data_IF_890802133729
#
_entry.id   IF_890802133729
#
_cell.length_a   1.000
_cell.length_b   1.000
_cell.length_c   1.000
_cell.angle_alpha   90.00
_cell.angle_beta   90.00
_cell.angle_gamma   90.00
#
_symmetry.space_group_name_H-M   'P 1'
#
loop_
_entity.id
_entity.type
_entity.pdbx_description
1 polymer ?
#
# COMPACT_ATOMS: atom_id res chain seq x y z
N UNK A 1 -11.55 12.18 8.87
CA UNK A 1 -12.13 11.88 10.45
C UNK A 1 -12.20 12.60 10.95
N UNK A 2 -13.11 12.93 12.01
CA UNK A 2 -12.99 13.52 13.36
C UNK A 2 -11.98 13.95 14.41
N UNK A 3 -10.90 14.63 15.12
CA UNK A 3 -10.22 14.66 15.83
C UNK A 3 -11.30 14.18 17.07
N UNK A 4 -10.73 13.43 17.83
CA UNK A 4 -11.50 12.82 19.15
C UNK A 4 -12.52 11.92 19.03
N UNK A 5 -13.40 11.74 18.02
CA UNK A 5 -14.39 10.93 17.75
C UNK A 5 -14.21 9.39 18.34
N UNK A 6 -12.62 9.31 17.85
CA UNK A 6 -12.24 7.30 18.54
C UNK A 6 -11.62 7.24 19.63
N UNK A 7 -10.61 8.27 19.82
CA UNK A 7 -9.50 7.86 20.70
C UNK A 7 -9.20 8.70 21.81
N UNK A 8 -8.32 9.86 20.92
CA UNK A 8 -8.28 10.93 21.52
C UNK A 8 -8.44 12.27 19.93
N UNK A 9 -7.78 13.41 20.10
CA UNK A 9 -7.87 14.50 19.34
C UNK A 9 -6.38 14.58 18.67
N UNK A 10 -5.33 13.54 18.50
CA UNK A 10 -3.69 13.20 18.00
C UNK A 10 -3.96 11.67 17.63
N UNK A 11 -4.44 10.86 17.85
CA UNK A 11 -5.03 9.53 17.66
C UNK A 11 -5.63 8.67 16.94
N UNK A 12 -5.81 8.17 15.58
CA UNK A 12 -7.06 8.19 15.01
C UNK A 12 -7.04 6.34 14.99
N UNK A 13 -8.04 5.64 15.79
CA UNK A 13 -7.78 4.28 16.02
C UNK A 13 -9.01 3.80 15.21
N UNK A 14 -9.08 2.64 14.29
CA UNK A 14 -10.36 1.82 13.47
C UNK A 14 -11.05 0.93 14.32
N UNK A 15 -10.29 -0.08 15.13
CA UNK A 15 -10.24 -0.82 15.47
C UNK A 15 -11.57 -1.55 15.67
N UNK A 16 -12.47 -0.49 16.42
CA UNK A 16 -14.21 -0.80 17.19
C UNK A 16 -14.69 -0.18 15.68
N UNK A 17 -14.56 -0.05 14.95
CA UNK A 17 -15.41 0.88 13.82
C UNK A 17 -15.65 -0.79 12.89
N UNK A 18 -14.24 -0.99 12.79
CA UNK A 18 -14.02 -2.31 12.00
C UNK A 18 -14.61 -4.07 12.44
N UNK A 19 -14.91 -3.51 13.85
CA UNK A 19 -15.38 -5.04 14.47
C UNK A 19 -16.89 -4.94 14.38
N UNK A 20 -17.42 -3.65 14.36
CA UNK A 20 -18.96 -3.73 14.26
C UNK A 20 -19.24 -3.46 12.82
N UNK A 21 -18.18 -3.18 11.85
CA UNK A 21 -18.85 -3.24 10.35
C UNK A 21 -18.69 -4.16 9.99
N UNK A 22 -17.51 -5.34 10.50
CA UNK A 22 -17.37 -6.75 10.21
C UNK A 22 -18.69 -7.51 10.49
N UNK A 23 -19.09 -7.32 12.02
CA UNK A 23 -20.12 -7.84 12.49
C UNK A 23 -21.34 -7.59 11.81
N UNK A 24 -21.33 -6.39 11.49
CA UNK A 24 -22.73 -6.13 10.93
C UNK A 24 -22.46 -6.89 8.92
N UNK A 25 -21.88 -6.77 8.87
CA UNK A 25 -21.83 -7.07 6.82
C UNK A 25 -21.54 -8.97 7.52
N UNK A 26 -20.95 -9.58 7.82
CA UNK A 26 -20.88 -10.61 8.31
C UNK A 26 -21.98 -11.64 8.76
N UNK A 27 -22.82 -10.79 9.16
CA UNK A 27 -24.24 -11.51 9.58
C UNK A 27 -25.13 -11.09 8.03
N UNK A 28 -25.06 -10.31 7.67
CA UNK A 28 -25.62 -9.88 6.00
C UNK A 28 -25.05 -10.78 5.27
N UNK A 29 -23.68 -11.34 4.99
CA UNK A 29 -23.13 -12.25 4.18
C UNK A 29 -23.39 -14.55 4.94
N UNK A 30 -23.42 -14.07 5.92
CA UNK A 30 -23.85 -15.27 6.96
C UNK A 30 -25.55 -15.69 6.71
N UNK A 31 -26.72 -14.77 6.12
CA UNK A 31 -27.92 -15.27 5.85
C UNK A 31 -28.41 -14.75 7.00
N UNK A 32 -27.94 -14.04 8.30
CA UNK A 32 -28.92 -13.93 9.51
C UNK A 32 -29.77 -12.62 9.19
N UNK A 33 -29.23 -11.63 8.60
CA UNK A 33 -29.80 -10.50 8.06
C UNK A 33 -31.05 -10.37 6.27
N UNK A 34 -31.76 -10.33 6.02
CA UNK A 34 -32.03 -9.86 4.88
C UNK A 34 -31.14 -9.10 4.00
N UNK A 35 -31.20 -9.75 2.78
CA UNK A 35 -30.07 -9.07 1.69
C UNK A 35 -30.92 -8.18 0.98
N UNK A 36 -31.66 -8.56 0.73
CA UNK A 36 -33.06 -7.34 -0.16
C UNK A 36 -33.87 -6.72 0.48
N UNK A 37 -33.71 -6.78 1.82
CA UNK A 37 -34.50 -5.64 2.73
C UNK A 37 -34.66 -4.33 2.49
N UNK A 38 -35.22 -3.18 2.21
CA UNK A 38 -35.49 -2.17 1.75
C UNK A 38 -36.15 -1.45 2.48
N UNK A 39 -36.22 0.19 2.60
CA UNK A 39 -37.06 1.16 2.72
C UNK A 39 -37.83 1.70 2.25
N UNK A 40 -38.46 2.67 2.56
CA UNK A 40 -39.40 3.30 1.49
C UNK A 40 -38.90 4.50 0.30
N UNK A 41 -38.06 4.29 0.27
CA UNK A 41 -36.82 5.27 -0.51
C UNK A 41 -36.42 4.16 -1.57
N UNK A 42 -36.79 2.71 -1.36
CA UNK A 42 -35.50 1.70 -2.23
C UNK A 42 -34.34 1.31 -1.58
N UNK A 43 -33.53 2.13 -0.66
CA UNK A 43 -32.57 2.12 0.30
C UNK A 43 -32.30 0.19 0.60
N UNK A 44 -31.69 -0.16 0.57
CA UNK A 44 -31.09 -1.83 1.69
C UNK A 44 -30.91 -1.21 2.75
N UNK A 45 -31.65 -1.77 3.24
CA UNK A 45 -31.65 -1.57 5.00
C UNK A 45 -30.19 -1.36 5.61
N UNK A 46 -29.25 -2.67 5.34
CA UNK A 46 -28.17 -3.27 6.00
C UNK A 46 -27.35 -2.11 5.57
N UNK A 47 -27.00 -1.99 4.45
CA UNK A 47 -26.31 -0.84 3.75
C UNK A 47 -26.48 0.50 4.78
N UNK A 48 -28.24 1.20 4.94
CA UNK A 48 -28.67 2.32 5.70
C UNK A 48 -28.08 2.21 7.21
N UNK A 49 -28.29 1.07 7.98
CA UNK A 49 -27.51 0.35 8.99
C UNK A 49 -26.38 0.88 9.28
N UNK A 50 -25.60 0.38 8.46
CA UNK A 50 -23.58 0.42 8.28
C UNK A 50 -23.21 1.64 8.20
N UNK A 51 -24.17 2.39 7.12
CA UNK A 51 -23.77 3.70 7.02
C UNK A 51 -24.14 4.66 7.97
N UNK A 52 -25.15 4.45 9.27
CA UNK A 52 -25.26 5.70 10.35
C UNK A 52 -24.77 4.89 11.25
N UNK A 53 -23.46 3.63 11.04
CA UNK A 53 -22.34 3.01 12.60
C UNK A 53 -21.57 4.40 11.74
N UNK A 54 -20.80 4.11 10.59
CA UNK A 54 -19.77 4.83 10.09
C UNK A 54 -20.21 6.49 10.58
N UNK A 55 -21.10 6.73 10.28
CA UNK A 55 -21.71 8.32 10.61
C UNK A 55 -21.48 8.55 11.98
N UNK A 56 -21.71 7.97 12.54
CA UNK A 56 -21.74 8.38 14.15
C UNK A 56 -20.12 8.23 14.63
N UNK A 57 -19.46 7.77 14.32
CA UNK A 57 -18.01 7.22 14.01
C UNK A 57 -17.17 8.61 13.81
N UNK A 58 -17.58 8.84 12.36
CA UNK A 58 -17.04 9.47 11.10
C UNK A 58 -17.24 10.79 11.55
N UNK A 59 -18.70 10.94 11.78
CA UNK A 59 -19.53 12.17 11.30
C UNK A 59 -19.91 12.28 9.91
N UNK A 60 -20.89 13.40 9.40
CA UNK A 60 -21.92 13.03 8.05
C UNK A 60 -20.68 13.73 7.25
N UNK A 61 -20.28 12.76 6.40
CA UNK A 61 -19.57 13.64 5.56
C UNK A 61 -20.22 15.18 4.83
N UNK A 62 -19.15 15.74 4.63
CA UNK A 62 -19.80 17.72 4.31
C UNK A 62 -20.18 17.31 2.98
N UNK A 63 -21.25 18.26 3.00
CA UNK A 63 -21.87 18.67 1.83
C UNK A 63 -20.76 20.50 1.24
N UNK A 64 -20.26 21.25 2.29
CA UNK A 64 -19.27 22.11 2.00
C UNK A 64 -18.75 22.31 2.98
N UNK A 65 -17.51 22.83 2.88
CA UNK A 65 -16.35 23.06 3.88
C UNK A 65 -15.35 24.27 3.48
N UNK A 66 -14.54 24.83 4.13
CA UNK A 66 -13.32 26.29 4.09
C UNK A 66 -12.51 25.31 4.30
N UNK A 67 -11.27 25.30 2.80
CA UNK A 67 -9.50 25.17 2.72
C UNK A 67 -9.08 26.70 2.36
N UNK A 68 -8.32 27.05 2.99
CA UNK A 68 -7.66 28.71 3.07
C UNK A 68 -8.10 29.54 3.01
N UNK A 69 -9.59 29.67 3.51
CA UNK A 69 -10.47 30.98 3.32
C UNK A 69 -11.44 30.79 1.59
N UNK A 70 -10.93 29.74 1.77
CA UNK A 70 -12.29 29.52 0.32
C UNK A 70 -13.33 28.33 0.86
N UNK A 71 -14.55 28.84 0.15
CA UNK A 71 -15.63 27.32 0.01
C UNK A 71 -15.64 26.46 -0.50
N UNK A 72 -15.64 25.64 -0.55
CA UNK A 72 -15.95 24.26 -1.26
C UNK A 72 -16.89 23.19 -1.09
N UNK A 73 -17.29 22.70 -1.90
CA UNK A 73 -17.82 21.37 -1.91
C UNK A 73 -17.10 20.04 -2.47
N UNK A 74 -17.08 18.90 -2.08
CA UNK A 74 -16.14 17.91 -2.12
C UNK A 74 -15.67 17.50 -3.73
N UNK A 75 -16.59 17.95 -4.69
CA UNK A 75 -16.25 17.74 -5.96
C UNK A 75 -15.56 19.08 -6.40
N UNK A 76 -16.30 20.29 -5.91
CA UNK A 76 -15.44 21.23 -6.61
C UNK A 76 -14.15 21.35 -5.76
N UNK A 77 -13.64 21.20 -4.71
CA UNK A 77 -12.42 20.76 -4.15
C UNK A 77 -11.56 19.67 -5.21
N UNK A 78 -11.93 18.77 -5.38
CA UNK A 78 -11.22 17.86 -6.38
C UNK A 78 -11.03 18.60 -7.50
N UNK A 79 -11.72 18.63 -8.18
CA UNK A 79 -11.97 19.80 -9.57
C UNK A 79 -10.47 21.02 -9.51
N UNK A 80 -10.57 21.82 -8.21
CA UNK A 80 -9.46 22.72 -7.96
C UNK A 80 -8.18 22.16 -8.05
N UNK A 81 -7.70 20.38 -7.65
CA UNK A 81 -6.54 19.89 -7.26
C UNK A 81 -6.45 20.00 -8.64
N UNK A 82 -6.73 19.96 -9.85
CA UNK A 82 -6.50 19.35 -11.27
C UNK A 82 -6.15 17.58 -11.39
N UNK A 83 -6.02 16.60 -10.12
CA UNK A 83 -6.02 15.81 -10.48
C UNK A 83 -6.69 14.86 -11.26
N UNK A 84 -6.34 13.92 -12.43
CA UNK A 84 -7.73 13.58 -13.45
C UNK A 84 -6.90 11.87 -12.87
N UNK A 85 -8.06 10.96 -12.42
CA UNK A 85 -7.91 9.85 -12.37
C UNK A 85 -6.89 8.90 -13.52
N UNK A 86 -7.55 9.79 -14.86
CA UNK A 86 -7.46 9.00 -15.86
C UNK A 86 -5.83 9.22 -16.31
N UNK A 87 -4.80 9.54 -15.97
CA UNK A 87 -3.58 10.26 -15.85
C UNK A 87 -2.83 9.13 -14.90
N UNK A 88 -3.23 7.97 -14.02
CA UNK A 88 -2.88 7.51 -13.24
C UNK A 88 -3.06 5.93 -13.86
N UNK A 89 -1.56 5.22 -13.47
CA UNK A 89 -1.58 3.65 -13.88
C UNK A 89 -1.07 3.16 -13.06
N UNK A 90 -2.02 1.65 -12.61
CA UNK A 90 -1.63 0.20 -11.60
C UNK A 90 -0.55 -0.31 -12.51
N UNK A 91 0.44 -0.81 -11.74
CA UNK A 91 1.39 -1.69 -12.46
C UNK A 91 1.70 -2.97 -11.40
N UNK A 92 2.25 -3.99 -11.91
CA UNK A 92 2.48 -4.76 -11.05
C UNK A 92 3.70 -5.83 -11.97
N UNK A 93 4.12 -6.91 -11.41
CA UNK A 93 5.30 -7.91 -12.09
C UNK A 93 5.11 -9.11 -11.48
N UNK A 94 3.94 -10.20 -12.25
CA UNK A 94 4.04 -11.30 -11.99
C UNK A 94 3.60 -12.47 -13.51
N UNK A 95 4.54 -13.73 -13.20
CA UNK A 95 4.68 -14.14 -14.29
C UNK A 95 3.45 -15.78 -14.02
N UNK A 96 2.07 -15.71 -13.48
CA UNK A 96 0.88 -16.08 -13.93
C UNK A 96 0.14 -15.73 -15.12
N UNK A 97 0.36 -14.20 -15.16
CA UNK A 97 -0.25 -13.19 -16.84
C UNK A 97 0.90 -13.18 -17.59
N UNK A 98 0.18 -12.89 -18.58
CA UNK A 98 0.62 -12.44 -19.80
C UNK A 98 1.36 -11.15 -19.44
N UNK A 99 2.96 -10.89 -19.77
CA UNK A 99 3.32 -9.52 -19.42
C UNK A 99 2.90 -8.26 -20.54
N UNK A 100 3.01 -7.44 -20.39
CA UNK A 100 1.87 -5.86 -21.10
C UNK A 100 0.71 -5.76 -21.48
N UNK A 101 0.35 -6.60 -20.51
CA UNK A 101 -1.27 -7.03 -20.25
C UNK A 101 -1.80 -6.40 -19.05
N UNK A 102 -3.07 -6.32 -18.98
CA UNK A 102 -3.69 -6.03 -17.79
C UNK A 102 -4.59 -7.51 -17.77
N UNK A 103 -4.28 -7.32 -15.84
CA UNK A 103 -5.07 -8.08 -15.07
C UNK A 103 -5.64 -8.07 -13.65
N UNK A 104 -6.67 -8.52 -13.38
CA UNK A 104 -7.21 -7.84 -12.07
C UNK A 104 -5.97 -8.56 -10.56
N UNK A 105 -5.14 -8.64 -10.25
CA UNK A 105 -4.14 -8.85 -9.14
C UNK A 105 -5.25 -9.35 -8.04
N UNK A 106 -4.98 -10.55 -8.09
CA UNK A 106 -5.97 -11.67 -6.68
C UNK A 106 -5.32 -11.33 -5.75
N UNK A 107 -5.69 -10.16 -4.82
CA UNK A 107 -5.21 -10.34 -3.43
C UNK A 107 -6.55 -9.53 -2.88
N UNK A 108 -6.84 -9.73 -1.94
CA UNK A 108 -8.17 -8.79 -1.00
C UNK A 108 -8.18 -7.92 -1.08
N UNK A 109 -7.23 -6.77 -1.26
CA UNK A 109 -7.59 -5.71 -0.81
C UNK A 109 -8.41 -5.29 -2.08
N UNK A 110 -8.14 -5.92 -3.51
CA UNK A 110 -8.54 -5.70 -4.51
C UNK A 110 -10.36 -5.90 -4.52
N UNK A 111 -10.86 -5.91 -4.36
CA UNK A 111 -12.08 -5.90 -3.71
C UNK A 111 -13.16 -6.07 -5.22
N UNK A 112 -12.35 -4.50 -5.72
CA UNK A 112 -13.39 -3.91 -6.93
C UNK A 112 -12.68 -4.29 -8.30
N UNK A 113 -11.53 -5.62 -8.41
CA UNK A 113 -10.86 -6.22 -9.66
C UNK A 113 -10.68 -4.88 -10.42
N UNK A 114 -10.00 -4.33 -9.86
CA UNK A 114 -9.14 -2.76 -10.43
C UNK A 114 -7.35 -3.76 -11.52
N UNK A 115 -7.50 -3.19 -12.72
CA UNK A 115 -6.65 -4.07 -13.64
C UNK A 115 -5.61 -3.48 -12.97
N UNK A 116 -4.34 -3.88 -13.07
CA UNK A 116 -2.50 -3.59 -13.39
C UNK A 116 -2.18 -4.31 -13.84
N UNK A 117 -1.49 -3.17 -15.03
CA UNK A 117 -0.58 -3.62 -15.92
C UNK A 117 0.71 -4.62 -15.54
N UNK A 118 1.27 -5.61 -16.29
CA UNK A 118 2.19 -6.59 -15.80
C UNK A 118 3.36 -6.30 -16.37
N UNK A 119 4.39 -6.15 -15.98
CA UNK A 119 5.84 -5.73 -16.46
C UNK A 119 6.50 -7.06 -16.05
N UNK A 120 7.55 -7.08 -16.99
CA UNK A 120 8.90 -7.79 -16.13
C UNK A 120 9.12 -7.23 -15.48
N UNK A 121 10.18 -7.67 -14.03
CA UNK A 121 10.51 -7.06 -12.92
C UNK A 121 12.02 -6.35 -12.90
N UNK A 122 12.72 -6.23 -14.01
CA UNK A 122 13.64 -5.21 -14.24
C UNK A 122 13.12 -3.97 -14.70
N UNK A 123 12.03 -4.46 -15.72
CA UNK A 123 10.74 -2.88 -16.29
C UNK A 123 10.34 -2.73 -15.13
N UNK A 124 9.62 -3.25 -14.55
CA UNK A 124 9.28 -2.65 -13.48
C UNK A 124 9.74 -1.72 -12.21
N UNK A 125 11.16 -2.11 -12.11
CA UNK A 125 12.06 -1.20 -11.05
C UNK A 125 12.54 -0.39 -11.83
N UNK A 126 12.67 -0.15 -13.53
CA UNK A 126 12.94 0.81 -14.01
C UNK A 126 11.89 2.03 -14.15
N UNK A 127 10.79 1.52 -13.74
CA UNK A 127 9.64 2.38 -13.07
C UNK A 127 9.52 3.34 -12.17
N UNK A 128 10.09 2.69 -11.30
CA UNK A 128 10.74 3.60 -9.79
C UNK A 128 11.87 4.57 -9.91
N UNK A 129 12.81 3.75 -10.63
CA UNK A 129 13.76 4.73 -11.02
C UNK A 129 13.74 5.82 -11.98
N UNK A 130 12.77 5.80 -12.76
CA UNK A 130 12.34 6.97 -13.88
C UNK A 130 11.45 7.48 -13.03
N UNK A 131 10.56 7.51 -12.45
CA UNK A 131 9.13 8.26 -11.91
C UNK A 131 9.98 8.82 -10.74
N UNK A 132 11.00 8.90 -10.20
CA UNK A 132 11.72 9.48 -8.97
C UNK A 132 12.68 10.25 -9.86
N UNK A 133 13.43 10.33 -10.61
CA UNK A 133 14.13 10.50 -11.42
C UNK A 133 13.76 11.92 -12.31
N UNK A 134 12.44 11.94 -12.85
CA UNK A 134 11.45 12.80 -13.43
C UNK A 134 10.72 13.85 -12.80
N UNK A 135 10.86 13.82 -11.25
CA UNK A 135 9.88 14.44 -10.08
C UNK A 135 8.56 13.95 -10.19
N UNK A 136 8.35 12.29 -10.08
CA UNK A 136 6.71 11.95 -9.70
C UNK A 136 7.12 11.52 -8.78
N UNK A 137 6.32 10.79 -7.99
CA UNK A 137 5.52 9.91 -6.72
C UNK A 137 5.40 8.54 -6.83
N UNK A 138 5.34 7.84 -6.16
CA UNK A 138 5.07 6.55 -6.45
C UNK A 138 3.76 6.31 -5.27
N UNK A 139 2.34 5.95 -5.74
CA UNK A 139 1.67 5.00 -4.49
C UNK A 139 2.43 3.42 -4.41
N UNK A 140 2.71 3.21 -3.33
CA UNK A 140 3.31 1.63 -3.36
C UNK A 140 2.49 0.82 -2.15
N UNK A 141 2.07 -0.08 -3.08
CA UNK A 141 1.45 -1.10 -2.19
C UNK A 141 2.63 -2.46 -1.85
N UNK A 142 2.70 -3.04 -0.50
CA UNK A 142 3.94 -3.58 -0.04
C UNK A 142 3.53 -4.59 0.74
N UNK A 143 3.73 -5.38 0.80
CA UNK A 143 4.48 -6.31 1.65
C UNK A 143 5.34 -5.70 3.16
N UNK A 144 4.73 -5.68 3.95
CA UNK A 144 5.35 -4.82 5.16
C UNK A 144 5.86 -5.82 6.71
N UNK A 145 5.41 -7.42 6.79
CA UNK A 145 4.85 -8.17 7.83
C UNK A 145 6.18 -8.66 7.70
N UNK A 146 7.95 -8.26 6.93
CA UNK A 146 9.19 -8.83 7.00
C UNK A 146 9.47 -8.32 8.20
N UNK A 147 10.32 -8.98 8.62
CA UNK A 147 11.43 -8.86 9.71
C UNK A 147 12.74 -7.70 9.29
N UNK A 148 12.91 -7.62 8.18
CA UNK A 148 13.62 -6.27 7.26
C UNK A 148 13.07 -5.31 7.35
N UNK A 149 11.56 -5.31 7.37
CA UNK A 149 10.85 -3.70 7.15
C UNK A 149 10.79 -3.59 8.56
N UNK A 150 11.71 -2.45 9.45
CA UNK A 150 11.96 -2.38 11.00
C UNK A 150 11.07 -0.74 11.27
N UNK A 151 10.69 -1.06 12.72
CA UNK A 151 10.15 0.50 13.20
C UNK A 151 11.52 1.58 12.94
N UNK A 152 12.64 1.36 12.87
CA UNK A 152 13.70 2.28 12.87
C UNK A 152 13.77 3.25 11.93
N UNK A 153 12.96 2.66 10.69
CA UNK A 153 13.01 3.11 9.95
C UNK A 153 13.85 3.11 8.64
N UNK A 154 13.60 1.58 8.45
CA UNK A 154 14.74 1.11 7.28
C UNK A 154 13.85 -0.38 6.85
N UNK A 155 13.86 -0.85 5.85
CA UNK A 155 13.11 -1.47 4.89
C UNK A 155 14.22 -2.80 4.40
N UNK A 156 15.09 -3.80 4.84
CA UNK A 156 16.17 -3.98 4.13
C UNK A 156 15.73 -5.72 3.82
N UNK A 157 16.44 -6.13 2.47
CA UNK A 157 16.36 -8.05 2.23
C UNK A 157 17.95 -8.49 2.27
N UNK A 158 18.01 -8.56 3.32
CA UNK A 158 19.90 -9.37 3.70
C UNK A 158 20.04 -10.36 3.00
N UNK A 159 20.74 -10.50 2.51
CA UNK A 159 21.91 -11.64 2.09
C UNK A 159 22.59 -12.69 2.67
N UNK A 160 21.10 -13.16 4.11
CA UNK A 160 21.70 -14.50 5.29
C UNK A 160 21.12 -15.16 4.81
N UNK A 161 21.77 -16.20 4.21
CA UNK A 161 21.22 -18.03 4.63
C UNK A 161 20.80 -18.22 5.94
N UNK A 162 21.12 -17.97 7.10
CA UNK A 162 20.46 -17.77 8.58
C UNK A 162 19.19 -17.28 8.03
N UNK A 163 19.28 -16.23 7.80
CA UNK A 163 17.23 -15.63 7.65
C UNK A 163 16.65 -16.18 6.89
N UNK A 164 17.26 -16.50 5.76
CA UNK A 164 16.18 -17.80 5.05
C UNK A 164 15.59 -18.92 5.67
N UNK A 165 15.96 -19.77 6.65
CA UNK A 165 15.92 -20.69 6.72
C UNK A 165 14.79 -20.66 7.96
N UNK A 166 14.72 -19.46 8.36
CA UNK A 166 13.66 -18.82 9.18
C UNK A 166 12.36 -18.28 8.28
N UNK A 167 11.59 -19.34 7.10
CA UNK A 167 10.50 -19.71 6.62
C UNK A 167 9.36 -20.32 7.59
N UNK A 168 8.55 -19.68 7.43
CA UNK A 168 7.07 -19.79 8.44
C UNK A 168 6.62 -18.93 9.21
N UNK A 169 5.76 -18.20 8.68
CA UNK A 169 4.75 -17.56 8.93
C UNK A 169 5.62 -16.27 10.16
N UNK A 170 6.50 -15.30 9.13
CA UNK A 170 7.24 -14.23 9.50
C UNK A 170 6.87 -13.65 10.37
N UNK A 171 5.47 -13.23 10.87
CA UNK A 171 5.37 -12.18 12.07
C UNK A 171 4.90 -13.04 13.02
N UNK A 172 4.72 -14.42 13.39
CA UNK A 172 4.97 -15.25 14.35
C UNK A 172 6.26 -15.52 14.67
N UNK A 173 7.64 -16.05 13.83
CA UNK A 173 8.62 -15.25 13.88
C UNK A 173 9.48 -14.19 14.34
N UNK A 174 8.82 -12.66 14.13
CA UNK A 174 9.66 -11.37 13.78
C UNK A 174 9.19 -10.89 15.13
N UNK A 175 7.99 -11.66 15.96
CA UNK A 175 7.29 -11.22 17.13
C UNK A 175 8.23 -11.59 18.34
N UNK A 176 8.88 -12.84 18.30
CA UNK A 176 9.55 -13.62 19.28
C UNK A 176 10.78 -13.50 18.80
N UNK A 177 11.63 -12.64 17.40
CA UNK A 177 13.01 -11.91 17.91
C UNK A 177 13.60 -11.16 19.09
N UNK A 178 14.44 -11.73 19.60
CA UNK A 178 14.51 -10.55 20.52
C UNK A 178 15.28 -9.43 20.47
N UNK A 179 14.80 -8.56 21.07
CA UNK A 179 15.19 -6.87 20.59
C UNK A 179 16.51 -6.31 19.81
N UNK A 180 17.44 -7.49 20.09
CA UNK A 180 19.06 -7.63 19.69
C UNK A 180 19.20 -7.64 18.06
N UNK A 181 18.79 -9.38 17.97
CA UNK A 181 18.06 -9.68 16.40
C UNK A 181 17.34 -8.61 15.33
N UNK A 182 16.65 -7.82 16.38
CA UNK A 182 16.13 -6.90 15.87
C UNK A 182 16.65 -5.85 15.04
N UNK A 183 17.66 -5.50 15.67
CA UNK A 183 18.52 -4.50 15.17
C UNK A 183 19.95 -4.75 14.28
N UNK A 184 19.76 -6.27 13.53
CA UNK A 184 20.30 -6.43 12.15
C UNK A 184 20.62 -5.27 11.07
N UNK A 185 19.62 -4.66 11.13
CA UNK A 185 19.05 -3.90 9.86
C UNK A 185 19.92 -2.19 10.23
N UNK A 186 20.61 -2.25 10.71
CA UNK A 186 21.28 -1.10 11.31
C UNK A 186 22.75 -0.66 10.68
N UNK A 187 22.84 -1.66 9.56
CA UNK A 187 24.45 -1.34 9.14
C UNK A 187 24.01 -1.83 7.52
N UNK A 188 25.09 -1.25 6.81
CA UNK A 188 24.59 -1.40 5.17
C UNK A 188 25.67 -3.16 5.43
N UNK A 189 25.00 -4.19 4.86
CA UNK A 189 25.02 -5.32 4.43
C UNK A 189 24.27 -5.80 3.01
N UNK A 190 25.33 -6.89 2.28
CA UNK A 190 24.39 -6.83 1.58
C UNK A 190 22.68 -7.60 1.17
N UNK A 191 22.24 -7.17 0.23
CA UNK A 191 20.77 -7.40 -0.23
C UNK A 191 20.76 -8.39 -1.16
N UNK A 192 19.73 -9.40 -0.53
CA UNK A 192 19.13 -10.53 -1.75
C UNK A 192 18.52 -9.75 -2.95
N UNK A 193 19.37 -9.70 -4.41
CA UNK A 193 18.25 -9.44 -5.38
C UNK A 193 17.59 -10.40 -6.20
N UNK A 194 16.31 -10.74 -5.32
CA UNK A 194 15.36 -11.35 -5.74
C UNK A 194 14.90 -11.60 -7.63
N UNK A 195 15.17 -12.51 -7.86
CA UNK A 195 14.57 -13.00 -9.42
C UNK A 195 12.94 -13.07 -9.35
N UNK A 196 12.44 -12.97 -10.62
CA UNK A 196 11.38 -12.98 -10.94
C UNK A 196 10.75 -14.37 -10.91
N UNK A 197 11.52 -15.47 -10.84
CA UNK A 197 10.64 -17.09 -10.32
C UNK A 197 10.67 -16.88 -8.74
N UNK A 198 11.56 -16.36 -8.07
CA UNK A 198 11.72 -15.66 -6.22
C UNK A 198 10.20 -15.03 -5.94
N UNK A 199 10.45 -13.80 -6.69
CA UNK A 199 9.31 -12.64 -6.47
C UNK A 199 7.55 -13.42 -6.74
N UNK A 200 7.89 -14.53 -7.56
CA UNK A 200 6.42 -15.41 -8.17
C UNK A 200 6.06 -16.22 -7.32
N UNK A 201 6.68 -16.88 -6.32
CA UNK A 201 6.89 -17.91 -5.44
C UNK A 201 6.69 -17.66 -4.33
N UNK A 202 7.20 -16.35 -4.12
CA UNK A 202 7.02 -16.07 -2.71
C UNK A 202 5.31 -14.80 -2.72
N UNK A 203 4.78 -14.78 -3.75
CA UNK A 203 3.21 -14.30 -4.08
C UNK A 203 2.40 -15.83 -4.20
N UNK A 204 2.90 -16.90 -4.59
CA UNK A 204 2.23 -17.85 -4.95
C UNK A 204 1.87 -18.86 -3.33
N UNK A 205 2.81 -18.63 -2.28
CA UNK A 205 3.29 -19.49 -1.43
C UNK A 205 2.35 -18.29 -0.27
N UNK A 206 2.21 -17.23 0.03
CA UNK A 206 2.10 -16.68 0.61
C UNK A 206 3.28 -15.78 1.59
N UNK A 207 4.43 -16.08 1.11
CA UNK A 207 5.38 -15.17 2.05
C UNK A 207 5.01 -14.15 1.48
N UNK A 208 4.93 -13.23 0.59
CA UNK A 208 4.18 -11.67 0.29
C UNK A 208 3.28 -11.66 0.09
N UNK A 209 2.50 -10.99 0.95
CA UNK A 209 0.98 -10.63 1.08
C UNK A 209 0.83 -8.76 1.01
N UNK A 210 -0.50 -8.59 0.83
CA UNK A 210 -1.15 -6.56 0.63
C UNK A 210 -1.17 -6.50 2.11
N UNK A 211 -0.27 -5.68 2.55
CA UNK A 211 -0.62 -5.71 3.52
C UNK A 211 -0.64 -4.08 4.18
N UNK A 212 0.01 -2.77 3.26
CA UNK A 212 0.17 -1.67 3.83
C UNK A 212 0.87 -0.94 2.22
N UNK A 213 -0.19 0.38 2.49
CA UNK A 213 -0.31 1.66 1.36
C UNK A 213 0.95 2.77 1.83
N UNK A 214 1.60 3.02 1.03
CA UNK A 214 2.86 4.10 1.55
C UNK A 214 3.19 5.19 0.05
N UNK A 215 3.96 6.12 0.08
CA UNK A 215 4.46 7.05 -0.71
C UNK A 215 5.94 6.98 -0.95
N UNK A 216 6.43 6.28 -2.35
CA UNK A 216 7.67 6.97 -2.32
C UNK A 216 7.69 7.87 -2.93
N UNK A 217 8.93 8.71 -2.69
CA UNK A 217 8.67 10.04 -3.17
C UNK A 217 10.52 10.67 -3.35
N UNK A 218 11.31 10.00 -3.07
CA UNK A 218 12.97 9.98 -3.37
C UNK A 218 13.70 8.77 -3.05
N UNK A 219 15.04 9.25 -3.88
CA UNK A 219 16.33 8.01 -3.53
C UNK A 219 17.47 8.45 -2.82
N UNK A 220 17.57 8.13 -1.97
CA UNK A 220 18.95 8.35 -0.90
C UNK A 220 19.84 6.92 -1.20
N UNK A 221 21.31 7.54 -0.42
CA UNK A 221 22.21 6.70 -0.49
C UNK A 221 23.10 6.65 0.77
N UNK A 222 23.13 4.85 1.12
CA UNK A 222 23.71 4.67 2.45
C UNK A 222 25.53 5.58 1.99
N UNK A 223 26.35 4.81 3.43
CA UNK A 223 27.53 5.38 3.27
C UNK A 223 28.74 4.47 2.53
N UNK A 224 27.73 3.54 1.88
CA UNK A 224 28.77 2.40 0.94
C UNK A 224 28.42 2.80 -0.69
N UNK A 225 27.38 3.88 -0.50
CA UNK A 225 26.77 4.08 -1.87
C UNK A 225 25.62 2.74 -2.83
N UNK A 226 24.76 2.28 -1.55
CA UNK A 226 23.83 1.67 -1.93
C UNK A 226 22.57 2.60 -2.03
N UNK A 227 21.72 2.43 -2.91
CA UNK A 227 20.88 3.35 -3.40
C UNK A 227 19.38 2.60 -2.31
N UNK A 228 18.38 3.73 -1.84
CA UNK A 228 17.50 3.26 -1.00
C UNK A 228 16.10 4.23 -1.89
N UNK A 229 15.37 4.11 -1.58
CA UNK A 229 13.70 5.18 -2.17
C UNK A 229 13.53 5.29 -0.62
N UNK A 230 13.18 6.44 -0.47
CA UNK A 230 12.66 7.23 0.44
C UNK A 230 10.82 7.02 0.14
N UNK A 231 10.67 6.36 1.95
CA UNK A 231 9.20 6.21 1.72
C UNK A 231 8.71 6.58 2.79
N UNK A 232 7.38 7.82 2.57
CA UNK A 232 6.59 8.07 3.86
C UNK A 232 5.50 7.28 4.03
N UNK A 233 5.62 6.69 5.28
CA UNK A 233 4.78 6.52 6.25
C UNK A 233 3.53 6.81 6.39
N UNK A 234 2.45 6.52 7.37
CA UNK A 234 1.57 7.02 7.76
C UNK A 234 1.57 6.62 9.34
N UNK A 235 2.84 6.02 10.20
CA UNK A 235 3.09 5.41 11.45
C UNK A 235 3.47 6.81 12.04
N UNK A 236 3.03 7.98 12.03
CA UNK A 236 3.47 9.12 12.22
C UNK A 236 5.07 9.32 12.63
N UNK A 237 5.75 10.10 13.39
CA UNK A 237 7.43 10.61 13.45
C UNK A 237 8.15 10.21 14.53
N UNK A 238 7.60 9.06 15.17
CA UNK A 238 8.45 8.50 16.51
C UNK A 238 9.89 8.05 16.33
N UNK A 239 9.99 7.10 14.49
CA UNK A 239 11.16 7.06 14.14
C UNK A 239 12.22 7.72 14.22
N UNK A 240 13.71 7.54 14.05
CA UNK A 240 15.08 8.34 14.19
C UNK A 240 15.04 9.27 12.90
N UNK A 241 13.28 8.51 11.67
CA UNK A 241 13.88 9.52 10.50
C UNK A 241 12.57 10.68 10.16
N UNK A 242 12.16 10.58 11.17
CA UNK A 242 11.09 11.47 11.57
C UNK A 242 9.57 11.00 10.25
N UNK A 243 9.17 9.70 10.63
CA UNK A 243 8.43 9.18 9.76
C UNK A 243 9.01 8.67 8.23
N UNK A 244 9.85 8.94 8.06
CA UNK A 244 10.33 8.10 6.87
C UNK A 244 11.15 7.09 7.16
N UNK A 245 10.67 6.05 6.20
CA UNK A 245 11.43 4.77 5.89
C UNK A 245 12.75 4.85 4.71
N UNK A 246 13.65 4.06 5.07
CA UNK A 246 14.91 4.30 4.08
C UNK A 246 14.45 2.40 3.71
N UNK A 247 13.83 2.12 2.17
CA UNK A 247 13.64 1.04 1.99
C UNK A 247 14.81 0.49 0.87
N UNK A 248 15.09 -0.59 0.95
CA UNK A 248 16.43 -1.00 -0.24
C UNK A 248 15.61 -1.30 -1.60
N UNK A 249 16.76 -0.81 -2.63
CA UNK A 249 16.08 -1.45 -4.06
C UNK A 249 15.43 -2.91 -4.00
N UNK A 250 16.45 -3.61 -3.02
CA UNK A 250 16.08 -5.20 -3.49
C UNK A 250 14.95 -5.65 -2.30
N UNK A 251 14.75 -4.90 -0.91
CA UNK A 251 13.51 -5.15 -0.36
C UNK A 251 12.69 -4.20 -1.41
N UNK A 252 11.99 -3.58 -2.41
CA UNK A 252 11.22 -2.70 -3.17
C UNK A 252 11.00 -3.76 -4.39
N UNK A 253 12.21 -4.35 -4.55
CA UNK A 253 11.70 -5.19 -5.87
C UNK A 253 10.98 -6.60 -5.40
N UNK A 254 11.53 -7.08 -4.21
CA UNK A 254 10.96 -8.39 -3.72
C UNK A 254 9.23 -8.31 -3.18
N UNK A 255 9.15 -7.23 -2.10
CA UNK A 255 7.96 -7.26 -1.68
C UNK A 255 7.48 -6.03 -2.27
N UNK A 256 7.17 -5.42 -3.13
CA UNK A 256 6.01 -4.71 -3.84
C UNK A 256 5.07 -5.54 -4.42
N UNK A 257 3.92 -5.29 -4.01
CA UNK A 257 2.72 -5.93 -5.06
C UNK A 257 2.45 -5.10 -6.10
N UNK A 258 2.02 -3.86 -5.53
CA UNK A 258 1.75 -3.28 -6.90
C UNK A 258 1.99 -1.58 -6.48
N UNK A 259 2.01 -0.79 -7.74
CA UNK A 259 2.52 0.34 -7.62
C UNK A 259 1.16 1.15 -8.21
N UNK A 260 0.83 2.79 -8.03
CA UNK A 260 0.05 3.44 -8.90
C UNK A 260 1.14 4.94 -8.88
N UNK A 261 1.14 5.11 -10.48
CA UNK A 261 2.33 6.33 -10.78
C UNK A 261 1.45 6.99 -11.72
N UNK A 262 2.07 8.35 -11.96
CA UNK A 262 1.62 9.12 -12.94
C UNK A 262 1.79 8.55 -14.43
N UNK A 263 0.82 8.64 -15.79
CA UNK A 263 1.35 7.66 -17.00
C UNK A 263 2.54 8.26 -17.78
N UNK A 264 2.76 9.80 -16.86
CA UNK A 264 4.19 10.42 -17.57
C UNK A 264 5.61 10.22 -16.75
N UNK A 265 5.15 9.18 -16.05
CA UNK A 265 6.26 8.54 -15.14
C UNK A 265 7.33 7.61 -15.44
N UNK A 266 6.42 7.13 -16.50
CA UNK A 266 6.64 5.79 -17.48
C UNK A 266 8.04 6.03 -18.24
N UNK A 267 9.02 4.96 -18.29
CA UNK A 267 9.65 5.58 -19.32
C UNK A 267 8.92 5.12 -20.98
N UNK A 268 9.52 6.11 -21.58
CA UNK A 268 9.07 5.89 -23.09
C UNK A 268 8.94 4.42 -23.93
N UNK A 269 9.62 3.77 -23.49
CA UNK A 269 9.81 2.43 -24.18
C UNK A 269 8.76 1.28 -23.61
N UNK A 270 8.37 1.65 -21.59
CA UNK A 270 7.81 0.80 -21.84
C UNK A 270 6.15 1.17 -21.72
N UNK A 271 5.86 2.73 -21.97
CA UNK A 271 4.73 3.21 -22.24
C UNK A 271 4.41 3.01 -23.31
N UNK A 272 4.83 2.82 -24.58
CA UNK A 272 4.92 2.24 -25.81
C UNK A 272 4.56 0.92 -25.72
N UNK A 273 5.22 0.34 -25.22
CA UNK A 273 4.59 -1.56 -25.05
C UNK A 273 3.34 -1.90 -24.33
N UNK A 274 3.14 -0.73 -23.44
CA UNK A 274 1.68 -0.92 -22.20
C UNK A 274 0.08 -0.27 -23.57
N UNK A 275 0.87 0.25 -24.86
CA UNK A 275 -0.21 1.04 -25.10
C UNK A 275 -0.70 2.15 -24.98
N UNK A 276 0.08 3.23 -23.91
CA UNK A 276 -0.10 4.37 -22.80
C UNK A 276 0.20 5.57 -23.93
N UNK A 277 -0.82 6.68 -23.81
CA UNK A 277 -0.64 7.84 -24.74
C UNK A 277 -0.26 8.99 -23.27
#
# INVERSE_FOLDING_TARGET
MRPGVMYSDTLSNHGELSALTDAMVGAMAGGKVKKFQYDEDYNLLWKKAVAAVHEIYLGKAPEKFTYKGKEYTPKSFYESTGLKPSDYVSLTSYTHHPFYTQFSLEIQDNWRHALSYNLPIDEFMEVFDNAINTGYTIAWGSDVSESGFTRDGVAVMPDNEKVQELSGSDMAHWLKMKPEEKKLNTKPQPQKWCTQAERQLAYDNWETTDDHGMQIYGIAKDQEGNEYYMVKNSWGTANKYNGIWYASKAFVRYKTMNIVVHKDALPKAIKAKLGIK
#
